data_IF_816058228685
#
_entry.id   IF_816058228685
#
_cell.length_a   1.000
_cell.length_b   1.000
_cell.length_c   1.000
_cell.angle_alpha   90.00
_cell.angle_beta   90.00
_cell.angle_gamma   90.00
#
_symmetry.space_group_name_H-M   'P 1'
#
loop_
_entity.id
_entity.type
_entity.pdbx_description
1 polymer ?
#
# COMPACT_ATOMS: atom_id res chain seq x y z
N UNK A 1 -40.51 -17.57 5.36
CA UNK A 1 -40.31 -18.48 3.86
C UNK A 1 -39.44 -19.29 3.88
N UNK A 2 -39.61 -20.37 3.10
CA UNK A 2 -38.80 -21.55 2.99
C UNK A 2 -38.12 -21.03 1.16
N UNK A 3 -37.04 -21.27 1.50
CA UNK A 3 -35.98 -20.98 0.37
C UNK A 3 -35.88 -22.42 -0.01
N UNK A 4 -36.85 -22.24 -0.91
CA UNK A 4 -36.69 -24.29 -1.57
C UNK A 4 -35.87 -24.56 -2.66
N UNK A 5 -35.19 -23.34 -3.25
CA UNK A 5 -34.02 -24.12 -3.83
C UNK A 5 -32.47 -23.29 -3.47
N UNK A 6 -31.61 -23.86 -2.96
CA UNK A 6 -30.30 -23.42 -2.55
C UNK A 6 -29.06 -23.23 -3.42
N UNK A 7 -29.49 -24.20 -4.75
CA UNK A 7 -28.61 -23.68 -5.70
C UNK A 7 -28.81 -22.06 -6.17
N UNK A 8 -30.45 -22.15 -6.50
CA UNK A 8 -30.59 -21.14 -6.67
C UNK A 8 -30.57 -19.45 -6.13
N UNK A 9 -30.23 -19.87 -4.78
CA UNK A 9 -29.88 -18.99 -3.85
C UNK A 9 -28.38 -18.70 -3.69
N UNK A 10 -27.48 -19.44 -4.00
CA UNK A 10 -26.08 -20.00 -4.19
C UNK A 10 -26.03 -18.83 -4.89
N UNK A 11 -26.41 -18.97 -6.46
CA UNK A 11 -26.31 -18.20 -7.74
C UNK A 11 -26.82 -16.61 -7.49
N UNK A 12 -27.67 -16.26 -7.04
CA UNK A 12 -28.25 -14.95 -6.54
C UNK A 12 -26.96 -14.78 -5.66
N UNK A 13 -26.62 -15.27 -4.63
CA UNK A 13 -25.07 -14.56 -3.97
C UNK A 13 -24.08 -14.34 -4.75
N UNK A 14 -23.82 -15.33 -5.53
CA UNK A 14 -22.62 -15.01 -6.79
C UNK A 14 -22.55 -14.01 -7.60
N UNK A 15 -23.88 -13.62 -7.99
CA UNK A 15 -24.18 -12.52 -8.52
C UNK A 15 -24.26 -11.21 -7.58
N UNK A 16 -24.37 -11.41 -6.40
CA UNK A 16 -24.79 -9.85 -5.48
C UNK A 16 -25.83 -10.14 -5.49
N UNK A 17 -27.03 -10.66 -5.79
CA UNK A 17 -28.57 -9.49 -5.42
C UNK A 17 -28.86 -10.72 -4.54
N UNK A 18 -28.27 -10.94 -3.56
CA UNK A 18 -29.37 -11.56 -2.15
C UNK A 18 -29.28 -10.47 -1.08
N UNK A 19 -30.24 -10.32 -0.47
CA UNK A 19 -30.74 -9.51 0.84
C UNK A 19 -29.76 -10.06 1.92
N UNK A 20 -29.49 -9.83 3.43
CA UNK A 20 -29.35 -9.90 4.42
C UNK A 20 -29.79 -11.10 4.72
N UNK A 21 -30.86 -10.97 5.21
CA UNK A 21 -31.99 -12.42 5.35
C UNK A 21 -31.59 -13.42 5.05
N UNK A 22 -31.36 -13.67 3.50
CA UNK A 22 -30.74 -14.36 2.36
C UNK A 22 -29.54 -14.91 2.88
N UNK A 23 -28.63 -14.25 2.91
CA UNK A 23 -27.34 -14.08 3.45
C UNK A 23 -27.04 -15.47 4.92
N UNK A 24 -27.74 -14.61 5.89
CA UNK A 24 -28.23 -15.52 6.97
C UNK A 24 -28.39 -16.47 6.94
N UNK A 25 -29.72 -17.04 5.53
CA UNK A 25 -29.54 -18.32 5.48
C UNK A 25 -28.78 -18.93 4.81
N UNK A 26 -27.70 -18.95 3.47
CA UNK A 26 -26.98 -19.54 2.98
C UNK A 26 -25.75 -19.95 4.25
N UNK A 27 -25.53 -18.74 5.26
CA UNK A 27 -25.10 -18.51 6.29
C UNK A 27 -25.08 -20.39 7.33
N UNK A 28 -26.27 -20.51 7.88
CA UNK A 28 -26.52 -21.34 8.60
C UNK A 28 -26.81 -22.48 8.14
N UNK A 29 -27.30 -22.67 6.17
CA UNK A 29 -27.06 -23.82 5.69
C UNK A 29 -25.86 -24.24 5.63
N UNK A 30 -24.77 -23.72 4.97
CA UNK A 30 -23.21 -24.27 4.75
C UNK A 30 -22.76 -24.70 6.18
N UNK A 31 -23.17 -24.17 7.44
CA UNK A 31 -22.52 -24.65 8.27
C UNK A 31 -23.08 -25.84 8.88
N UNK A 32 -24.06 -26.39 8.40
CA UNK A 32 -24.14 -27.82 8.50
C UNK A 32 -22.90 -29.10 8.68
N UNK A 33 -23.06 -30.32 9.18
CA UNK A 33 -22.22 -31.54 8.95
C UNK A 33 -22.46 -31.78 8.01
N UNK A 34 -23.16 -31.73 6.74
CA UNK A 34 -23.40 -33.12 5.60
C UNK A 34 -24.12 -31.77 4.53
N UNK A 35 -23.64 -31.69 3.79
CA UNK A 35 -24.53 -30.84 2.20
C UNK A 35 -24.26 -31.77 1.17
N UNK A 36 -24.97 -31.94 0.03
CA UNK A 36 -25.38 -32.31 -1.17
C UNK A 36 -23.65 -32.62 -1.92
N UNK A 37 -22.90 -33.70 -2.08
CA UNK A 37 -21.58 -33.22 -3.17
C UNK A 37 -21.22 -32.12 -4.07
N UNK A 38 -22.34 -32.02 -4.72
CA UNK A 38 -22.44 -30.64 -5.76
C UNK A 38 -22.34 -29.37 -4.66
N UNK A 39 -22.48 -29.35 -3.45
CA UNK A 39 -22.38 -28.40 -2.87
C UNK A 39 -21.38 -28.04 -1.84
N UNK A 40 -20.07 -29.36 -1.95
CA UNK A 40 -19.28 -29.37 -0.97
C UNK A 40 -18.28 -28.19 -1.22
N UNK A 41 -17.77 -27.37 -2.43
CA UNK A 41 -17.08 -26.21 -2.40
C UNK A 41 -17.89 -24.81 -1.87
N UNK A 42 -19.19 -24.78 -1.86
CA UNK A 42 -19.51 -23.47 -1.57
C UNK A 42 -19.35 -23.85 0.22
N UNK A 43 -19.50 -24.93 0.35
CA UNK A 43 -19.67 -25.08 1.61
C UNK A 43 -18.42 -25.23 2.36
N UNK A 44 -16.91 -24.95 1.69
CA UNK A 44 -15.78 -25.10 2.53
C UNK A 44 -15.48 -23.13 2.00
N UNK A 45 -15.85 -22.89 1.21
CA UNK A 45 -16.09 -21.30 0.98
C UNK A 45 -16.78 -20.87 2.11
N UNK A 46 -18.12 -20.79 2.67
CA UNK A 46 -19.10 -20.42 3.51
C UNK A 46 -18.19 -20.67 5.27
N UNK A 47 -17.54 -21.91 5.45
CA UNK A 47 -16.98 -22.42 6.60
C UNK A 47 -15.62 -21.31 7.06
N UNK A 48 -14.49 -21.79 5.47
CA UNK A 48 -13.39 -20.17 5.24
C UNK A 48 -13.75 -18.61 5.52
N UNK A 49 -14.71 -18.64 5.46
CA UNK A 49 -15.24 -16.92 5.87
C UNK A 49 -15.81 -16.89 7.44
N UNK A 50 -16.69 -17.61 8.06
CA UNK A 50 -16.72 -17.84 9.58
C UNK A 50 -15.58 -17.55 10.18
N UNK A 51 -14.64 -18.71 9.93
CA UNK A 51 -13.25 -18.41 10.71
C UNK A 51 -12.83 -17.60 10.86
N UNK A 52 -12.78 -16.80 9.57
CA UNK A 52 -11.75 -15.48 9.52
C UNK A 52 -12.65 -14.33 9.76
N UNK A 53 -13.92 -14.73 10.46
CA UNK A 53 -14.65 -13.51 10.87
C UNK A 53 -14.55 -13.31 12.50
N UNK A 54 -13.89 -14.12 13.15
CA UNK A 54 -13.58 -13.46 14.31
C UNK A 54 -11.91 -12.91 14.06
N UNK A 55 -11.36 -13.06 12.96
CA UNK A 55 -10.41 -12.07 12.93
C UNK A 55 -10.31 -10.60 12.69
N UNK A 56 -10.59 -10.12 14.32
CA UNK A 56 -11.33 -8.78 14.25
C UNK A 56 -9.59 -8.20 13.38
N UNK A 57 -10.06 -7.25 12.38
CA UNK A 57 -8.77 -6.39 11.94
C UNK A 57 -8.37 -5.39 13.18
N UNK A 58 -7.81 -5.64 14.19
CA UNK A 58 -7.41 -4.85 15.22
C UNK A 58 -6.34 -3.45 14.87
N UNK A 59 -6.42 -3.57 13.42
CA UNK A 59 -5.27 -2.12 12.79
C UNK A 59 -5.67 -0.90 12.82
N UNK A 60 -6.84 -0.95 12.80
CA UNK A 60 -7.43 0.62 12.72
C UNK A 60 -8.31 1.51 13.78
N UNK A 61 -7.79 1.15 14.83
CA UNK A 61 -8.21 1.97 16.31
C UNK A 61 -6.91 1.57 17.24
N UNK A 62 -6.16 2.23 17.26
CA UNK A 62 -5.11 2.49 17.74
C UNK A 62 -4.49 4.19 18.26
N UNK A 63 -5.90 4.32 19.15
CA UNK A 63 -5.88 5.72 20.22
C UNK A 63 -5.43 5.31 21.64
N UNK A 64 -6.08 4.14 22.49
CA UNK A 64 -5.72 4.12 23.88
C UNK A 64 -4.48 3.86 24.63
N UNK A 65 -3.92 2.84 23.70
CA UNK A 65 -2.42 2.45 23.91
C UNK A 65 -1.49 3.13 23.90
N UNK A 66 -1.81 4.12 22.57
CA UNK A 66 -0.59 4.85 22.40
C UNK A 66 -0.66 6.12 23.24
N UNK A 67 -1.74 6.91 24.00
CA UNK A 67 -1.57 7.93 24.68
C UNK A 67 -1.50 7.28 25.98
N UNK A 68 -1.75 6.14 26.58
CA UNK A 68 -0.94 6.06 27.61
C UNK A 68 0.57 5.49 27.70
N UNK A 69 1.22 5.51 27.10
CA UNK A 69 2.78 5.97 26.96
C UNK A 69 3.32 6.80 26.91
N UNK A 70 2.25 8.05 26.58
CA UNK A 70 2.80 9.45 25.96
C UNK A 70 2.52 10.22 27.50
N UNK A 71 1.46 9.88 28.31
CA UNK A 71 1.31 10.90 29.31
C UNK A 71 1.71 10.92 30.86
N UNK A 72 2.79 9.92 30.78
CA UNK A 72 3.52 10.00 32.11
C UNK A 72 5.27 10.96 31.82
N UNK A 73 5.71 11.55 32.42
CA UNK A 73 6.61 12.24 32.21
C UNK A 73 7.38 11.91 34.11
N UNK A 74 8.07 10.84 33.54
CA UNK A 74 8.20 10.51 35.34
C UNK A 74 9.67 11.47 35.49
N UNK A 75 9.36 12.82 36.28
CA UNK A 75 10.75 13.44 36.87
C UNK A 75 11.27 12.90 37.84
N UNK A 76 12.48 12.25 37.46
CA UNK A 76 13.11 11.90 38.69
C UNK A 76 13.74 12.82 39.04
N UNK A 77 13.46 13.92 39.83
CA UNK A 77 14.61 14.56 40.73
C UNK A 77 15.59 13.55 41.54
N UNK A 78 16.24 13.83 40.99
CA UNK A 78 18.10 13.56 41.27
C UNK A 78 18.61 14.30 42.56
N UNK A 79 18.19 13.97 43.69
CA UNK A 79 18.52 14.71 44.92
C UNK A 79 20.27 14.78 44.72
N UNK A 80 20.98 15.98 44.50
CA UNK A 80 22.34 15.77 44.81
C UNK A 80 22.46 16.32 46.01
N UNK A 81 22.80 15.34 47.17
CA UNK A 81 24.01 15.50 48.19
C UNK A 81 25.08 15.92 48.07
N UNK A 82 25.86 17.08 48.47
CA UNK A 82 27.32 17.07 48.15
C UNK A 82 28.16 17.11 49.52
N UNK A 83 28.42 15.64 49.70
CA UNK A 83 30.09 15.87 50.45
C UNK A 83 30.86 16.23 49.76
N UNK A 84 32.11 16.76 50.29
CA UNK A 84 32.92 17.70 49.43
C UNK A 84 33.90 16.38 49.25
N UNK A 85 34.46 15.19 49.85
CA UNK A 85 35.11 14.60 49.33
C UNK A 85 35.03 13.20 48.21
N UNK A 86 33.79 13.26 47.98
CA UNK A 86 33.42 12.85 45.65
C UNK A 86 33.64 13.25 44.82
N UNK A 87 34.27 14.53 45.11
CA UNK A 87 34.49 15.05 43.72
C UNK A 87 36.05 14.83 42.76
N UNK A 88 37.00 14.20 43.29
CA UNK A 88 38.39 13.76 42.77
C UNK A 88 37.84 12.34 42.21
N UNK A 89 36.84 11.65 42.83
CA UNK A 89 36.71 10.10 43.19
C UNK A 89 35.18 10.28 41.89
N UNK A 90 34.31 11.18 41.53
CA UNK A 90 33.42 11.55 40.81
C UNK A 90 34.31 11.82 39.16
N UNK A 91 35.33 12.41 39.47
CA UNK A 91 36.19 12.96 38.05
C UNK A 91 36.73 11.69 37.59
N UNK A 92 37.11 10.76 38.42
CA UNK A 92 38.43 9.54 38.23
C UNK A 92 37.20 8.65 37.60
N UNK A 93 36.18 8.41 38.19
CA UNK A 93 34.54 7.75 37.42
C UNK A 93 34.44 7.90 36.50
N UNK A 94 34.39 8.99 35.99
CA UNK A 94 33.94 9.55 34.75
C UNK A 94 34.80 9.55 33.51
N UNK A 95 35.94 9.70 33.64
CA UNK A 95 36.79 9.41 33.04
C UNK A 95 37.40 7.78 32.82
N UNK A 96 37.13 6.79 33.95
CA UNK A 96 36.94 5.79 33.64
C UNK A 96 35.97 5.46 32.75
N UNK A 97 34.81 5.79 33.12
CA UNK A 97 33.04 5.07 32.48
C UNK A 97 33.98 5.82 30.63
N UNK A 98 34.60 7.11 30.79
CA UNK A 98 34.74 7.34 29.03
C UNK A 98 36.15 6.41 28.66
N UNK A 99 36.61 6.03 29.11
CA UNK A 99 37.93 4.95 28.79
C UNK A 99 37.52 3.60 28.22
N UNK A 100 36.42 3.47 29.47
CA UNK A 100 35.94 2.35 29.50
C UNK A 100 34.91 2.13 27.90
N UNK A 101 34.23 3.54 28.04
CA UNK A 101 33.03 3.59 27.06
C UNK A 101 33.63 3.34 25.76
N UNK A 102 34.63 4.09 25.75
CA UNK A 102 35.18 4.45 24.71
C UNK A 102 36.44 3.24 23.83
N UNK A 103 36.77 2.18 24.95
CA UNK A 103 37.53 0.83 24.74
C UNK A 103 36.42 -0.28 24.33
N UNK A 104 34.97 0.37 24.91
CA UNK A 104 34.27 -1.00 24.73
C UNK A 104 33.38 -0.69 23.23
N UNK A 105 33.07 0.64 22.89
CA UNK A 105 32.80 0.99 21.95
C UNK A 105 33.56 0.94 20.13
N UNK A 106 34.97 1.04 20.66
CA UNK A 106 36.00 0.51 19.67
C UNK A 106 36.06 -0.68 19.71
N UNK A 107 36.09 -1.70 20.68
CA UNK A 107 35.95 -2.97 20.43
C UNK A 107 34.76 -3.55 19.79
N UNK A 108 33.31 -2.90 20.17
CA UNK A 108 32.14 -3.15 19.54
C UNK A 108 32.29 -2.11 17.92
N UNK A 109 32.38 -2.64 17.24
CA UNK A 109 31.95 -1.88 15.89
C UNK A 109 30.84 -2.73 15.90
N UNK A 110 30.06 -1.43 15.90
CA UNK A 110 28.53 -2.05 15.96
C UNK A 110 28.01 -2.83 14.31
N UNK A 111 28.19 -4.14 14.77
CA UNK A 111 28.00 -5.11 13.70
C UNK A 111 26.45 -4.11 12.57
N UNK A 112 27.39 -3.35 11.86
CA UNK A 112 26.26 -2.18 10.78
C UNK A 112 25.16 -3.72 10.26
N UNK A 113 23.85 -3.75 11.03
CA UNK A 113 23.15 -5.21 10.71
C UNK A 113 22.24 -3.87 9.30
N UNK A 114 22.46 -2.87 9.84
CA UNK A 114 21.81 -1.55 8.22
C UNK A 114 22.66 -1.69 7.05
N UNK A 115 24.11 -2.16 6.77
CA UNK A 115 24.60 -2.12 5.87
C UNK A 115 24.20 -3.29 4.97
N UNK A 116 24.27 -4.44 5.06
CA UNK A 116 23.59 -5.64 4.57
C UNK A 116 21.86 -5.16 4.08
N UNK A 117 21.06 -4.92 4.80
CA UNK A 117 20.17 -4.37 4.39
C UNK A 117 19.57 -3.24 3.10
N UNK A 118 20.57 -2.45 3.32
CA UNK A 118 20.89 -1.20 2.35
C UNK A 118 21.18 -1.51 1.17
N UNK A 119 22.47 -2.80 1.26
CA UNK A 119 22.79 -3.11 0.13
C UNK A 119 21.19 -3.80 -0.70
N UNK A 120 21.12 -5.13 0.20
CA UNK A 120 19.85 -5.87 -1.15
C UNK A 120 19.19 -4.62 -1.22
N UNK A 121 18.40 -3.61 -0.39
CA UNK A 121 17.38 -3.00 -1.14
C UNK A 121 17.78 -2.00 -2.43
N UNK A 122 19.34 -1.43 -2.38
CA UNK A 122 19.94 -0.76 -3.30
C UNK A 122 19.87 -2.11 -4.55
N UNK A 123 20.29 -3.20 -4.27
CA UNK A 123 20.38 -3.88 -5.11
C UNK A 123 18.39 -4.37 -6.22
N UNK A 124 17.53 -4.30 -5.50
CA UNK A 124 16.67 -4.64 -5.47
C UNK A 124 15.96 -2.91 -6.14
N UNK A 125 16.49 -1.69 -6.18
CA UNK A 125 16.07 -0.91 -6.91
C UNK A 125 17.02 -0.37 -8.13
N UNK A 126 18.15 -1.35 -8.30
CA UNK A 126 19.11 -1.21 -9.69
C UNK A 126 18.08 -2.04 -10.35
N UNK A 127 17.63 -3.45 -10.00
CA UNK A 127 17.29 -4.45 -10.63
C UNK A 127 15.50 -3.43 -11.46
N UNK A 128 14.80 -3.09 -10.45
CA UNK A 128 13.77 -1.85 -11.08
C UNK A 128 14.10 -1.15 -12.19
N UNK A 129 14.96 -0.13 -12.07
CA UNK A 129 15.54 0.81 -12.79
C UNK A 129 16.57 0.24 -13.96
N UNK A 130 16.79 -1.39 -14.03
CA UNK A 130 17.30 -1.85 -15.04
C UNK A 130 16.11 -2.23 -15.85
N UNK A 131 15.19 -3.22 -15.33
CA UNK A 131 14.37 -3.83 -16.15
C UNK A 131 13.20 -2.65 -16.40
N UNK A 132 12.74 -1.41 -16.01
CA UNK A 132 12.03 -0.37 -16.27
C UNK A 132 12.34 0.70 -17.28
N UNK A 133 13.52 0.65 -17.11
CA UNK A 133 14.30 1.87 -18.17
C UNK A 133 13.83 1.68 -19.38
N UNK A 134 13.67 3.33 -19.84
CA UNK A 134 13.28 3.18 -21.45
C UNK A 134 13.60 2.26 -22.11
N UNK A 135 15.40 2.06 -22.22
CA UNK A 135 16.18 1.00 -22.76
C UNK A 135 15.90 0.05 -22.52
N UNK A 136 15.10 -0.73 -21.47
CA UNK A 136 14.88 -2.30 -21.18
C UNK A 136 13.96 -2.83 -22.34
N UNK A 137 13.30 -2.26 -23.43
CA UNK A 137 12.16 -3.30 -24.03
C UNK A 137 13.17 -3.63 -25.08
N UNK A 138 14.59 -3.29 -25.09
CA UNK A 138 15.66 -4.97 -26.06
C UNK A 138 16.06 -6.35 -25.17
N UNK A 139 16.07 -5.63 -23.77
CA UNK A 139 16.80 -6.58 -22.73
C UNK A 139 15.81 -7.30 -21.95
N UNK A 140 14.42 -7.09 -22.02
CA UNK A 140 13.06 -7.61 -20.80
C UNK A 140 12.17 -7.35 -21.30
N UNK A 141 11.28 -8.70 -21.63
CA UNK A 141 9.91 -8.85 -21.67
C UNK A 141 8.84 -8.06 -21.11
N UNK A 142 7.78 -8.31 -21.50
CA UNK A 142 6.72 -7.43 -21.10
C UNK A 142 6.51 -7.93 -19.71
N UNK A 143 6.31 -9.09 -19.85
CA UNK A 143 5.72 -9.88 -18.40
C UNK A 143 6.74 -10.08 -17.55
N UNK A 144 8.06 -10.25 -18.17
CA UNK A 144 9.32 -9.80 -16.99
C UNK A 144 9.05 -8.25 -16.33
N UNK A 145 8.83 -7.52 -16.71
CA UNK A 145 8.59 -5.57 -16.55
C UNK A 145 7.19 -6.20 -15.50
N UNK A 146 6.20 -6.48 -16.17
CA UNK A 146 4.75 -6.72 -15.59
C UNK A 146 5.50 -7.02 -13.60
N UNK A 147 6.39 -8.14 -13.72
CA UNK A 147 6.23 -9.29 -12.54
C UNK A 147 7.09 -8.31 -11.29
N UNK A 148 8.02 -7.33 -12.47
CA UNK A 148 9.10 -6.17 -11.24
C UNK A 148 8.19 -5.06 -10.93
N UNK A 149 7.09 -4.56 -12.17
CA UNK A 149 6.65 -3.26 -10.87
C UNK A 149 5.29 -3.95 -10.26
N UNK A 150 4.95 -5.49 -10.02
CA UNK A 150 4.28 -5.92 -8.79
C UNK A 150 4.58 -6.15 -7.98
N UNK A 151 6.14 -6.05 -7.80
CA UNK A 151 6.73 -6.57 -6.36
C UNK A 151 6.80 -5.23 -5.78
N UNK A 152 6.15 -4.98 -4.29
CA UNK A 152 6.46 -4.13 -3.58
C UNK A 152 7.60 -4.31 -3.20
N UNK A 153 8.12 -3.03 -3.00
CA UNK A 153 9.10 -2.08 -2.83
C UNK A 153 8.91 -1.35 -1.61
N UNK A 154 8.97 -1.77 -0.08
CA UNK A 154 8.52 -1.16 0.90
C UNK A 154 9.67 -0.53 2.07
N UNK A 155 10.36 -0.02 1.41
CA UNK A 155 11.23 0.73 2.39
C UNK A 155 11.55 2.25 2.55
N UNK A 156 10.61 2.96 2.99
CA UNK A 156 10.73 4.62 3.47
C UNK A 156 11.81 5.56 2.43
N UNK A 157 13.15 4.74 3.19
CA UNK A 157 14.43 5.68 2.28
C UNK A 157 14.40 5.68 0.89
N UNK A 158 13.39 4.44 0.52
CA UNK A 158 13.72 4.28 -1.41
C UNK A 158 12.32 4.76 -2.01
N UNK A 159 11.51 5.31 -1.24
CA UNK A 159 9.95 5.68 -2.06
C UNK A 159 9.83 6.79 -2.56
N UNK A 160 10.47 7.43 -3.00
CA UNK A 160 10.88 8.82 -3.95
C UNK A 160 11.66 8.22 -5.35
N UNK A 161 12.40 7.19 -4.88
CA UNK A 161 13.46 6.57 -6.32
C UNK A 161 12.21 5.76 -6.94
N UNK A 162 11.76 4.52 -6.50
CA UNK A 162 10.61 4.04 -6.78
C UNK A 162 9.36 4.37 -7.21
N UNK A 163 8.94 5.73 -7.06
CA UNK A 163 7.89 5.82 -7.54
C UNK A 163 8.05 6.73 -8.53
N UNK A 164 9.49 7.31 -8.85
CA UNK A 164 10.02 7.99 -10.43
C UNK A 164 9.76 7.19 -11.28
N UNK A 165 10.59 5.86 -10.74
CA UNK A 165 10.42 4.56 -12.29
C UNK A 165 9.16 4.28 -12.29
N UNK A 166 8.33 4.37 -11.49
CA UNK A 166 6.67 3.84 -11.46
C UNK A 166 6.23 4.79 -12.51
N UNK A 167 6.30 6.13 -12.03
CA UNK A 167 5.90 7.53 -13.25
C UNK A 167 6.27 7.05 -14.41
N UNK A 168 7.44 6.90 -14.65
CA UNK A 168 8.11 6.44 -16.20
C UNK A 168 7.68 5.39 -16.48
N UNK A 169 7.57 4.40 -15.93
CA UNK A 169 7.16 2.99 -16.65
C UNK A 169 5.56 3.22 -17.03
N UNK A 170 4.38 4.27 -16.92
CA UNK A 170 3.35 4.02 -16.17
C UNK A 170 2.89 5.34 -17.85
N UNK A 171 4.37 6.01 -17.86
CA UNK A 171 4.07 6.83 -18.82
C UNK A 171 4.29 6.36 -20.55
N UNK A 172 5.66 5.81 -20.00
CA UNK A 172 6.68 5.53 -21.32
C UNK A 172 6.57 4.18 -21.91
N UNK A 173 5.89 3.07 -21.15
CA UNK A 173 6.62 1.67 -21.28
C UNK A 173 5.54 1.03 -22.39
N UNK A 174 6.18 0.32 -23.33
CA UNK A 174 5.55 0.19 -24.69
C UNK A 174 4.01 -0.57 -24.31
N UNK A 175 4.23 -1.20 -23.51
CA UNK A 175 3.66 -2.20 -23.28
C UNK A 175 2.03 -1.86 -22.45
N UNK A 176 0.59 -1.90 -23.20
CA UNK A 176 0.21 -1.56 -22.26
C UNK A 176 -0.58 -1.45 -20.75
N UNK A 177 -0.50 -3.05 -20.40
CA UNK A 177 -0.30 -3.82 -18.88
C UNK A 177 0.06 -3.60 -17.92
N UNK A 178 1.64 -3.15 -18.45
CA UNK A 178 2.82 -2.53 -18.02
C UNK A 178 2.48 -1.24 -17.61
N UNK A 179 1.94 -0.34 -18.20
CA UNK A 179 1.55 1.21 -17.80
C UNK A 179 0.55 1.23 -16.84
N UNK A 180 -0.28 0.05 -17.15
CA UNK A 180 -1.65 0.07 -15.88
C UNK A 180 -1.18 -0.53 -14.74
N UNK A 181 -0.70 -1.37 -14.86
CA UNK A 181 0.27 -2.24 -13.56
C UNK A 181 1.22 -1.01 -12.75
N UNK A 182 1.64 -0.37 -13.62
CA UNK A 182 2.85 0.78 -12.83
C UNK A 182 1.59 2.05 -12.25
N UNK A 183 0.28 2.15 -13.25
CA UNK A 183 -0.42 3.43 -12.67
C UNK A 183 -0.67 2.73 -11.37
N UNK A 184 -1.34 1.58 -11.43
CA UNK A 184 -1.94 1.09 -9.93
C UNK A 184 -0.91 1.01 -8.66
N UNK A 185 0.73 -0.08 -8.89
CA UNK A 185 1.39 0.12 -8.24
C UNK A 185 1.71 1.49 -7.23
N UNK A 186 2.13 2.62 -8.20
CA UNK A 186 1.99 3.82 -7.57
C UNK A 186 1.16 4.28 -6.33
N UNK A 187 -0.05 3.93 -6.81
CA UNK A 187 -0.71 4.24 -5.25
C UNK A 187 -0.70 4.02 -4.24
N UNK A 188 0.17 3.35 -3.70
CA UNK A 188 0.84 2.49 -2.65
C UNK A 188 1.50 4.33 -2.18
N UNK A 189 2.40 4.95 -3.16
CA UNK A 189 3.20 6.38 -2.59
C UNK A 189 2.71 7.42 -2.79
N UNK A 190 1.18 7.22 -2.53
CA UNK A 190 -0.21 8.92 -2.89
C UNK A 190 0.48 9.68 -2.16
N UNK A 191 1.23 9.28 -1.11
CA UNK A 191 1.64 10.63 -0.22
C UNK A 191 2.32 11.55 -0.52
N UNK A 192 2.94 10.90 -1.40
CA UNK A 192 4.35 11.70 -2.29
C UNK A 192 3.66 12.74 -3.09
N UNK A 193 3.74 13.99 -2.52
CA UNK A 193 2.90 15.10 -3.58
C UNK A 193 3.49 15.13 -5.39
N UNK A 194 4.67 14.65 -5.56
CA UNK A 194 4.73 14.30 -7.04
C UNK A 194 4.31 13.10 -7.89
N UNK A 195 3.18 12.35 -6.96
CA UNK A 195 2.91 11.23 -7.35
C UNK A 195 1.63 11.82 -7.74
N UNK A 196 0.98 12.33 -6.65
CA UNK A 196 -0.81 12.69 -7.23
C UNK A 196 -0.48 13.90 -8.46
N UNK A 197 0.69 14.84 -8.59
CA UNK A 197 0.77 15.36 -9.51
C UNK A 197 1.10 14.73 -10.88
N UNK A 198 1.67 13.83 -10.84
CA UNK A 198 1.96 12.94 -11.68
C UNK A 198 0.91 12.26 -12.46
N UNK A 199 0.15 11.36 -11.70
CA UNK A 199 -1.18 11.14 -11.70
C UNK A 199 -1.91 12.55 -12.98
N UNK A 200 -2.06 13.93 -12.72
CA UNK A 200 -2.57 14.53 -13.38
C UNK A 200 -1.84 15.13 -14.71
N UNK A 201 -0.80 14.69 -14.73
CA UNK A 201 -0.17 15.34 -16.14
C UNK A 201 0.05 14.03 -17.04
N UNK A 202 0.20 12.52 -16.40
CA UNK A 202 -0.35 11.30 -16.83
C UNK A 202 -1.74 11.23 -17.84
N UNK A 203 -2.69 11.75 -17.13
CA UNK A 203 -3.99 11.94 -17.69
C UNK A 203 -4.52 13.01 -18.96
N UNK A 204 -2.96 13.65 -19.54
CA UNK A 204 -2.54 14.87 -20.65
C UNK A 204 -2.70 13.83 -21.53
N UNK A 205 -1.71 12.98 -21.43
CA UNK A 205 -0.62 12.29 -22.23
C UNK A 205 -1.09 10.78 -22.53
N UNK A 206 -1.44 10.17 -21.90
CA UNK A 206 -2.63 8.74 -21.47
C UNK A 206 -3.25 8.59 -22.90
N UNK A 207 -3.06 8.00 -24.02
CA UNK A 207 -3.99 7.54 -24.77
C UNK A 207 -5.06 6.17 -24.75
N UNK A 208 -4.47 5.45 -24.45
CA UNK A 208 -5.18 4.03 -23.72
C UNK A 208 -6.55 3.94 -23.30
N UNK A 209 -7.79 3.89 -23.08
CA UNK A 209 -8.60 3.88 -22.14
C UNK A 209 -8.62 3.05 -21.35
N UNK A 210 -7.94 2.38 -20.86
CA UNK A 210 -8.14 1.91 -19.67
C UNK A 210 -7.22 1.94 -18.61
N UNK A 211 -5.85 2.67 -18.90
CA UNK A 211 -5.28 3.59 -18.68
C UNK A 211 -5.86 4.70 -17.84
N UNK A 212 -6.58 5.62 -18.37
CA UNK A 212 -7.45 6.72 -18.95
C UNK A 212 -8.42 6.32 -17.56
N UNK A 213 -9.13 5.76 -18.16
CA UNK A 213 -10.16 4.76 -16.34
C UNK A 213 -9.62 4.45 -15.58
N UNK A 214 -8.21 4.17 -15.91
CA UNK A 214 -7.66 4.10 -14.17
C UNK A 214 -7.08 5.32 -13.52
N UNK A 215 -6.46 6.42 -14.33
CA UNK A 215 -5.95 7.48 -13.70
C UNK A 215 -7.17 7.98 -13.16
N UNK A 216 -8.60 8.36 -13.90
CA UNK A 216 -9.59 9.24 -13.52
C UNK A 216 -10.11 8.27 -11.81
N UNK A 217 -10.13 7.22 -12.00
CA UNK A 217 -10.69 6.33 -11.00
C UNK A 217 -9.48 6.75 -9.57
N UNK A 218 -8.01 6.55 -9.89
CA UNK A 218 -7.40 7.13 -8.91
C UNK A 218 -7.38 8.65 -8.39
N UNK A 219 -7.57 9.47 -9.26
CA UNK A 219 -7.75 10.98 -8.90
C UNK A 219 -9.10 10.98 -7.78
N UNK A 220 -10.16 10.03 -8.64
CA UNK A 220 -11.79 10.50 -7.54
C UNK A 220 -10.94 9.57 -6.05
N UNK A 221 -10.45 8.38 -5.87
CA UNK A 221 -10.23 7.75 -4.68
C UNK A 221 -8.90 8.78 -4.04
N UNK A 222 -8.45 9.58 -4.64
CA UNK A 222 -7.49 10.33 -3.99
C UNK A 222 -7.99 11.02 -3.64
N UNK A 223 -9.33 12.16 -4.22
CA UNK A 223 -10.13 13.12 -3.66
C UNK A 223 -8.84 14.00 -4.59
N UNK A 224 -8.19 14.44 -5.12
CA UNK A 224 -7.78 15.04 -6.04
C UNK A 224 -8.21 16.62 -6.70
N UNK A 225 -8.61 17.44 -5.81
CA UNK A 225 -9.43 18.36 -6.63
C UNK A 225 -8.58 18.98 -7.34
N UNK A 226 -7.30 19.35 -7.79
CA UNK A 226 -6.25 20.05 -9.14
C UNK A 226 -6.79 19.27 -10.32
N UNK A 227 -6.98 18.26 -9.96
CA UNK A 227 -7.03 17.54 -11.48
C UNK A 227 -8.10 17.74 -12.01
N UNK A 228 -9.44 18.81 -11.35
CA UNK A 228 -11.16 19.12 -11.92
C UNK A 228 -10.47 19.70 -13.46
N UNK A 229 -9.69 20.33 -13.44
CA UNK A 229 -9.67 21.32 -14.74
C UNK A 229 -8.95 20.17 -16.16
N UNK A 230 -8.03 19.20 -15.62
CA UNK A 230 -7.66 18.31 -16.60
C UNK A 230 -8.25 17.48 -16.96
N UNK A 231 -9.11 17.18 -16.10
CA UNK A 231 -10.36 16.10 -16.67
C UNK A 231 -11.38 16.80 -17.24
N UNK A 232 -11.64 18.27 -16.90
CA UNK A 232 -12.79 18.69 -18.08
C UNK A 232 -12.02 18.80 -19.06
N UNK A 233 -10.73 19.16 -19.48
CA UNK A 233 -10.19 18.98 -20.75
C UNK A 233 -9.70 17.77 -21.22
N UNK A 234 -10.08 16.65 -20.76
CA UNK A 234 -10.21 15.57 -21.07
C UNK A 234 -11.44 15.25 -22.13
N UNK A 235 -12.62 16.12 -20.84
CA UNK A 235 -14.15 15.61 -22.23
C UNK A 235 -14.08 15.93 -23.38
N UNK A 236 -13.30 17.36 -23.53
CA UNK A 236 -13.47 18.35 -24.97
C UNK A 236 -12.35 17.66 -25.52
N UNK A 237 -11.91 16.26 -25.69
CA UNK A 237 -10.55 16.00 -26.87
C UNK A 237 -11.13 15.38 -27.95
N UNK A 238 -11.12 15.23 -29.19
CA UNK A 238 -11.62 14.91 -30.03
C UNK A 238 -11.48 13.57 -29.81
N UNK A 239 -13.01 12.95 -30.54
CA UNK A 239 -12.74 11.25 -30.62
C UNK A 239 -12.73 10.41 -29.11
N UNK A 240 -12.99 10.67 -27.94
CA UNK A 240 -12.48 10.52 -26.85
C UNK A 240 -13.78 9.30 -26.80
N UNK A 241 -13.26 7.97 -26.40
CA UNK A 241 -14.16 6.84 -26.09
C UNK A 241 -15.23 7.33 -25.27
N UNK A 242 -16.51 7.45 -25.51
CA UNK A 242 -17.76 7.08 -24.91
C UNK A 242 -18.10 7.02 -23.44
N UNK A 243 -17.21 6.02 -23.06
CA UNK A 243 -17.80 5.42 -21.78
C UNK A 243 -16.20 6.15 -20.92
N UNK A 244 -14.98 6.67 -21.37
CA UNK A 244 -14.31 7.70 -20.54
C UNK A 244 -14.71 8.49 -20.36
N UNK A 245 -15.27 9.23 -21.83
CA UNK A 245 -16.27 10.95 -21.24
C UNK A 245 -17.30 10.71 -20.11
N UNK A 246 -17.78 9.65 -19.99
CA UNK A 246 -18.61 9.44 -19.05
C UNK A 246 -18.06 9.51 -17.79
N UNK A 247 -17.22 8.41 -17.45
CA UNK A 247 -16.26 8.50 -16.36
C UNK A 247 -15.94 9.81 -15.61
N UNK A 248 -15.17 10.52 -16.98
CA UNK A 248 -14.24 11.86 -16.48
C UNK A 248 -15.61 12.82 -16.08
N UNK A 249 -16.94 12.74 -16.80
CA UNK A 249 -18.13 13.79 -16.51
C UNK A 249 -18.30 13.81 -14.76
N UNK A 250 -18.15 11.89 -14.24
CA UNK A 250 -19.16 12.01 -13.02
C UNK A 250 -17.69 12.31 -12.18
N UNK A 251 -16.39 11.96 -12.40
CA UNK A 251 -15.28 12.40 -11.62
C UNK A 251 -15.36 13.79 -11.70
N UNK A 252 -15.75 14.41 -12.58
CA UNK A 252 -15.81 16.01 -12.28
C UNK A 252 -17.17 15.78 -10.72
N UNK A 253 -18.41 15.63 -11.01
CA UNK A 253 -19.43 15.74 -10.03
C UNK A 253 -18.78 14.96 -8.71
N UNK A 254 -17.90 14.12 -8.87
CA UNK A 254 -17.69 14.00 -7.08
C UNK A 254 -16.48 14.64 -6.62
N UNK A 255 -15.57 15.42 -7.41
CA UNK A 255 -14.31 16.34 -6.99
C UNK A 255 -14.62 17.62 -6.85
N UNK A 256 -15.78 17.96 -6.96
CA UNK A 256 -16.00 19.59 -6.63
C UNK A 256 -16.48 19.44 -4.99
#
# INVERSE_FOLDING_TARGET
>A
MKWDNIEVLLDRYYEAETTLEEENYLRQYFNQAEVPPSLKAAQDYFKFREAQRHEKLTGYTHDEWLFSQIEEPKIRRFFLRPDSFSMLLQVAASIALLIIGFWWGNRNTFVNTAQPEVAALRQEIQEFKKVLSPKSAESATASERLLVVRREVTKAPADKEVAQILINAMNFDPNVNVRLAACESLFQYRQLPMVREAYIQSLQIQTDPNVQAMLIDILVALKEKQAIDQVKKLTQKPNLQPTIKLKAQQAIGILI
#
